data_IF_515772332728
#
_entry.id   IF_515772332728
#
_cell.length_a   1.000
_cell.length_b   1.000
_cell.length_c   1.000
_cell.angle_alpha   90.00
_cell.angle_beta   90.00
_cell.angle_gamma   90.00
#
_symmetry.space_group_name_H-M   'P 1'
#
loop_
_entity.id
_entity.type
_entity.pdbx_description
1 polymer ?
#
# COMPACT_ATOMS: atom_id res chain seq x y z
N UNK A 1 -12.44 -10.04 -58.14
CA UNK A 1 -11.19 -9.19 -57.83
C UNK A 1 -12.49 -7.74 -58.41
N UNK A 2 -12.03 -7.50 -60.11
CA UNK A 2 -12.56 -6.34 -60.75
C UNK A 2 -14.48 -5.80 -60.29
N UNK A 3 -15.20 -6.70 -59.60
CA UNK A 3 -16.25 -6.60 -59.58
C UNK A 3 -16.26 -5.67 -57.76
N UNK A 4 -15.45 -5.35 -57.34
CA UNK A 4 -15.07 -4.68 -56.18
C UNK A 4 -14.65 -3.37 -56.46
N UNK A 5 -13.94 -3.27 -57.74
CA UNK A 5 -13.24 -1.79 -57.86
C UNK A 5 -14.53 -1.14 -58.87
N UNK A 6 -15.54 -1.55 -59.36
CA UNK A 6 -17.04 -0.98 -59.66
C UNK A 6 -17.79 -0.46 -59.37
N UNK A 7 -17.25 -0.13 -57.46
CA UNK A 7 -18.65 0.00 -56.52
C UNK A 7 -19.90 -1.07 -56.67
N UNK A 8 -20.10 -2.10 -57.39
CA UNK A 8 -21.38 -2.92 -57.22
C UNK A 8 -21.84 -3.64 -56.73
N UNK A 9 -20.14 -3.99 -55.99
CA UNK A 9 -21.04 -4.55 -54.53
C UNK A 9 -20.99 -4.33 -53.51
N UNK A 10 -21.24 -2.74 -53.08
CA UNK A 10 -22.05 -2.10 -52.09
C UNK A 10 -23.50 -1.97 -52.40
N UNK A 11 -23.90 -2.33 -53.79
CA UNK A 11 -25.37 -2.03 -54.13
C UNK A 11 -26.09 -3.83 -53.88
N UNK A 12 -25.28 -4.75 -53.66
CA UNK A 12 -25.41 -6.24 -53.62
C UNK A 12 -26.02 -6.50 -52.24
N UNK A 13 -26.69 -7.44 -52.67
CA UNK A 13 -27.58 -7.80 -50.89
C UNK A 13 -26.47 -8.36 -50.21
N UNK A 14 -25.34 -9.14 -50.53
CA UNK A 14 -24.11 -9.54 -50.24
C UNK A 14 -23.24 -8.16 -49.63
N UNK A 15 -23.18 -6.87 -50.01
CA UNK A 15 -22.74 -6.07 -50.09
C UNK A 15 -23.23 -5.25 -48.71
N UNK A 16 -24.92 -5.44 -48.89
CA UNK A 16 -25.81 -4.83 -47.98
C UNK A 16 -25.43 -5.60 -46.57
N UNK A 17 -25.59 -6.59 -46.43
CA UNK A 17 -25.55 -7.51 -45.01
C UNK A 17 -23.99 -7.40 -44.67
N UNK A 18 -22.78 -7.39 -45.31
CA UNK A 18 -21.56 -7.53 -44.99
C UNK A 18 -21.58 -5.64 -44.16
N UNK A 19 -22.36 -4.84 -44.49
CA UNK A 19 -21.73 -3.54 -44.10
C UNK A 19 -22.67 -3.40 -43.03
N UNK A 20 -23.49 -4.05 -42.75
CA UNK A 20 -24.71 -4.14 -41.76
C UNK A 20 -23.70 -4.70 -40.36
N UNK A 21 -23.37 -6.00 -40.92
CA UNK A 21 -22.12 -6.82 -40.14
C UNK A 21 -20.94 -5.97 -39.63
N UNK A 22 -20.48 -5.17 -40.14
CA UNK A 22 -19.04 -4.40 -39.81
C UNK A 22 -19.92 -3.01 -38.49
N UNK A 23 -21.10 -2.59 -39.21
CA UNK A 23 -21.23 -1.63 -38.54
C UNK A 23 -21.84 -2.14 -36.86
N UNK A 24 -22.56 -3.36 -36.92
CA UNK A 24 -22.85 -4.39 -35.78
C UNK A 24 -21.80 -4.56 -34.74
N UNK A 25 -20.59 -5.14 -35.76
CA UNK A 25 -19.51 -4.83 -34.82
C UNK A 25 -18.51 -4.01 -34.43
N UNK A 26 -18.62 -2.62 -35.02
CA UNK A 26 -18.01 -1.41 -35.00
C UNK A 26 -18.90 -1.01 -33.35
N UNK A 27 -19.92 -0.87 -33.59
CA UNK A 27 -20.92 -0.77 -32.17
C UNK A 27 -20.51 -2.03 -31.12
N UNK A 28 -20.73 -3.53 -31.19
CA UNK A 28 -20.23 -4.02 -30.28
C UNK A 28 -18.80 -3.65 -29.49
N UNK A 29 -17.49 -3.04 -30.37
CA UNK A 29 -16.87 -3.13 -29.87
C UNK A 29 -16.68 -1.53 -28.80
N UNK A 30 -17.03 -0.54 -29.45
CA UNK A 30 -17.87 0.69 -28.83
C UNK A 30 -18.20 0.57 -27.82
N UNK A 31 -19.42 -0.26 -27.53
CA UNK A 31 -20.13 -0.25 -26.03
C UNK A 31 -18.88 -1.08 -24.77
N UNK A 32 -18.40 -2.21 -25.78
CA UNK A 32 -17.18 -3.11 -25.18
C UNK A 32 -16.53 -1.74 -24.31
N UNK A 33 -15.36 -1.24 -24.93
CA UNK A 33 -14.71 -0.73 -24.79
C UNK A 33 -15.68 1.00 -23.69
N UNK A 34 -16.60 1.19 -23.69
CA UNK A 34 -17.40 1.76 -22.86
C UNK A 34 -17.40 1.38 -21.21
N UNK A 35 -18.06 0.32 -21.30
CA UNK A 35 -17.97 -0.42 -20.29
C UNK A 35 -16.85 -0.78 -19.83
N UNK A 36 -15.79 -0.86 -20.02
CA UNK A 36 -14.39 -1.17 -19.68
C UNK A 36 -13.97 0.46 -19.06
N UNK A 37 -14.29 1.11 -19.61
CA UNK A 37 -13.89 2.52 -19.28
C UNK A 37 -14.61 3.15 -17.93
N UNK A 38 -16.16 2.58 -18.05
CA UNK A 38 -16.87 3.11 -17.02
C UNK A 38 -16.03 2.13 -15.59
N UNK A 39 -16.32 0.80 -16.09
CA UNK A 39 -15.55 0.07 -14.91
C UNK A 39 -13.94 0.55 -14.26
N UNK A 40 -12.87 0.57 -15.19
CA UNK A 40 -11.88 1.56 -14.56
C UNK A 40 -11.85 2.69 -13.88
N UNK A 41 -12.81 3.26 -14.44
CA UNK A 41 -13.44 4.68 -13.49
C UNK A 41 -13.48 4.39 -11.91
N UNK A 42 -14.55 3.57 -12.25
CA UNK A 42 -15.70 2.68 -10.97
C UNK A 42 -13.99 2.75 -9.87
N UNK A 43 -13.37 2.04 -10.68
CA UNK A 43 -12.09 1.09 -9.50
C UNK A 43 -11.23 2.21 -9.13
N UNK A 44 -10.85 3.18 -10.01
CA UNK A 44 -10.15 4.23 -9.81
C UNK A 44 -10.86 5.24 -8.41
N UNK A 45 -12.10 5.56 -8.44
CA UNK A 45 -12.65 6.48 -7.60
C UNK A 45 -13.19 5.23 -6.36
N UNK A 46 -13.01 3.76 -6.57
CA UNK A 46 -12.79 3.16 -5.26
C UNK A 46 -11.46 3.20 -4.77
N UNK A 47 -10.71 3.17 -5.24
CA UNK A 47 -9.30 3.52 -4.37
C UNK A 47 -8.64 4.37 -4.12
N UNK A 48 -9.18 5.99 -4.21
CA UNK A 48 -8.85 7.00 -4.25
C UNK A 48 -9.87 7.21 -3.25
N UNK A 49 -10.87 6.70 -2.78
CA UNK A 49 -11.98 6.92 -1.46
C UNK A 49 -11.97 5.78 -0.51
N UNK A 50 -11.15 4.78 -0.75
CA UNK A 50 -11.79 3.39 0.41
C UNK A 50 -10.69 4.12 1.25
N UNK A 51 -11.38 3.91 2.38
CA UNK A 51 -10.12 3.88 4.29
C UNK A 51 -9.24 2.95 4.23
N UNK A 52 -8.08 3.75 4.18
CA UNK A 52 -7.04 2.92 4.55
C UNK A 52 -6.53 2.62 5.33
N UNK A 53 -7.24 3.08 6.93
CA UNK A 53 -6.86 2.86 8.22
C UNK A 53 -5.43 3.93 8.82
N UNK A 54 -5.22 4.87 7.85
CA UNK A 54 -4.43 5.51 8.43
C UNK A 54 -4.41 6.89 7.84
N UNK A 55 -4.07 8.73 7.89
CA UNK A 55 -4.27 9.55 7.06
C UNK A 55 -3.25 9.97 6.07
N UNK A 56 -3.81 9.92 4.73
CA UNK A 56 -2.97 10.61 3.53
C UNK A 56 -2.93 11.86 3.32
N UNK A 57 -3.94 12.17 4.01
CA UNK A 57 -3.64 13.88 3.78
C UNK A 57 -3.06 14.58 4.46
N UNK A 58 -2.36 15.48 3.90
CA UNK A 58 -1.43 16.57 4.52
C UNK A 58 0.32 15.57 4.76
N UNK A 59 -0.01 14.38 4.55
CA UNK A 59 1.29 13.71 4.74
C UNK A 59 2.08 13.42 3.30
N UNK A 60 3.90 14.18 3.66
CA UNK A 60 4.80 14.05 2.40
C UNK A 60 5.69 12.83 2.81
N UNK A 61 5.57 11.96 1.98
CA UNK A 61 6.58 11.33 2.12
C UNK A 61 8.17 11.57 1.34
N UNK A 62 9.39 11.65 2.27
CA UNK A 62 10.84 11.80 1.47
C UNK A 62 11.46 10.37 1.63
N UNK A 63 12.09 9.52 0.55
CA UNK A 63 12.81 8.97 0.62
C UNK A 63 14.07 9.10 0.83
N UNK A 64 14.96 8.74 1.97
CA UNK A 64 16.22 8.33 1.93
C UNK A 64 17.24 7.92 1.23
N UNK A 65 18.43 8.87 0.72
CA UNK A 65 18.98 8.13 -0.52
C UNK A 65 19.92 6.58 -0.09
N UNK A 66 19.45 5.74 -0.59
CA UNK A 66 19.81 4.18 -0.70
C UNK A 66 21.64 4.08 -1.18
N UNK A 67 21.87 5.58 -1.72
CA UNK A 67 22.97 5.69 -2.26
C UNK A 67 23.97 5.77 -0.94
N UNK A 68 23.44 6.73 0.12
CA UNK A 68 24.30 6.91 1.38
C UNK A 68 24.50 5.31 2.06
N UNK A 69 23.59 4.64 2.17
CA UNK A 69 23.40 3.03 3.15
C UNK A 69 24.55 2.56 2.35
N UNK A 70 25.11 2.45 1.00
CA UNK A 70 26.33 1.61 0.47
C UNK A 70 27.48 2.09 0.78
N UNK A 71 27.24 3.21 1.23
CA UNK A 71 28.97 4.34 1.11
C UNK A 71 29.51 3.85 2.36
N UNK A 72 29.38 3.63 3.91
CA UNK A 72 29.76 3.37 4.64
C UNK A 72 29.92 2.35 5.56
N UNK A 73 30.89 1.59 5.36
CA UNK A 73 30.87 -0.03 6.28
C UNK A 73 30.39 -0.21 7.65
N UNK A 74 30.31 1.06 8.23
CA UNK A 74 29.69 1.64 10.15
C UNK A 74 29.08 2.11 10.05
N UNK A 75 27.41 2.42 9.00
CA UNK A 75 26.45 3.42 8.92
C UNK A 75 25.67 2.65 10.43
N UNK A 76 25.31 3.97 10.93
CA UNK A 76 24.59 3.86 12.17
C UNK A 76 23.42 4.65 11.19
N UNK A 77 22.24 4.24 10.67
CA UNK A 77 21.43 4.75 10.59
C UNK A 77 20.28 5.83 11.40
N UNK A 78 20.52 5.49 12.41
CA UNK A 78 20.04 6.32 13.87
C UNK A 78 20.94 7.72 13.77
N UNK A 79 21.77 7.72 13.67
CA UNK A 79 22.90 8.98 13.60
C UNK A 79 22.61 9.93 12.39
N UNK A 80 22.20 9.08 11.51
CA UNK A 80 21.64 9.66 9.56
C UNK A 80 20.41 10.30 10.40
N UNK A 81 19.42 9.70 10.81
CA UNK A 81 18.05 9.88 10.47
C UNK A 81 17.49 10.95 11.60
N UNK A 82 18.13 11.39 13.19
CA UNK A 82 17.41 11.86 13.82
C UNK A 82 18.08 13.38 13.50
N UNK A 83 19.50 13.94 13.14
CA UNK A 83 19.44 15.22 12.50
C UNK A 83 18.53 15.77 11.21
N UNK A 84 18.44 14.78 10.51
CA UNK A 84 17.62 15.12 9.05
C UNK A 84 15.84 15.00 9.83
N UNK A 85 15.50 14.23 11.09
CA UNK A 85 13.78 15.05 11.96
C UNK A 85 13.83 15.89 12.12
N UNK A 86 14.87 16.42 13.01
CA UNK A 86 15.24 17.42 13.71
C UNK A 86 15.15 18.76 12.45
N UNK A 87 16.12 18.41 11.43
CA UNK A 87 15.62 19.54 10.40
C UNK A 87 15.04 20.20 9.73
N UNK A 88 14.03 18.99 9.13
CA UNK A 88 12.92 18.65 8.92
C UNK A 88 11.65 19.32 9.93
N UNK A 89 11.42 19.13 11.40
CA UNK A 89 10.66 19.60 12.50
C UNK A 89 11.05 21.24 12.60
N UNK A 90 12.14 21.49 12.29
CA UNK A 90 12.18 22.94 12.63
C UNK A 90 11.29 23.94 11.30
N UNK A 91 11.14 23.43 10.41
CA UNK A 91 10.12 24.13 9.32
C UNK A 91 8.81 23.98 10.13
N UNK A 92 8.77 25.58 10.49
CA UNK A 92 7.21 25.96 10.89
C UNK A 92 6.31 25.44 10.19
N UNK A 93 5.72 24.55 8.78
CA UNK A 93 4.94 24.45 8.29
C UNK A 93 4.83 22.76 8.67
N UNK A 94 5.76 21.91 8.99
CA UNK A 94 5.79 20.60 9.52
C UNK A 94 5.31 20.61 10.82
N UNK A 95 4.74 20.02 11.31
CA UNK A 95 3.54 19.53 12.12
C UNK A 95 4.51 18.44 13.17
N UNK A 96 5.10 17.42 12.12
CA UNK A 96 5.33 16.46 13.03
C UNK A 96 6.43 15.38 11.77
N UNK A 97 7.11 14.73 12.33
CA UNK A 97 8.13 14.21 11.21
C UNK A 97 7.85 12.40 11.88
N UNK A 98 8.18 11.79 11.59
CA UNK A 98 7.91 10.27 11.83
C UNK A 98 8.86 9.21 10.50
N UNK A 99 9.56 8.64 11.20
CA UNK A 99 10.18 7.45 10.20
C UNK A 99 9.91 5.91 10.16
N UNK A 100 9.90 6.06 9.06
CA UNK A 100 9.22 4.34 8.82
C UNK A 100 10.43 3.33 7.56
N UNK A 101 11.06 2.20 8.14
CA UNK A 101 11.59 1.32 7.25
C UNK A 101 10.91 1.14 5.96
N UNK A 102 9.60 1.08 5.64
CA UNK A 102 8.55 1.31 4.48
C UNK A 102 7.75 2.07 4.33
N UNK A 103 7.37 2.77 2.94
CA UNK A 103 6.11 3.53 2.69
C UNK A 103 4.95 2.74 2.87
N UNK A 104 3.77 2.84 3.92
CA UNK A 104 2.42 2.37 3.63
C UNK A 104 2.11 2.21 2.06
N UNK A 105 1.47 0.92 1.63
CA UNK A 105 0.77 1.54 0.11
C UNK A 105 2.21 0.83 -0.90
N UNK A 106 3.48 0.76 -0.50
CA UNK A 106 4.49 -0.21 -0.85
C UNK A 106 4.39 -1.49 -0.73
N UNK A 107 4.86 -2.53 -1.60
CA UNK A 107 5.02 -3.82 -1.10
C UNK A 107 7.28 -3.87 -0.51
N UNK A 108 7.31 -2.79 0.01
CA UNK A 108 8.92 -3.45 0.66
C UNK A 108 8.92 -3.53 1.99
N UNK A 109 7.98 -4.50 2.96
CA UNK A 109 8.44 -4.76 3.87
C UNK A 109 9.15 -5.78 4.68
N UNK A 110 9.88 -6.09 5.58
CA UNK A 110 10.15 -7.30 5.47
C UNK A 110 9.14 -8.48 6.34
N UNK A 111 9.59 -9.31 5.49
CA UNK A 111 8.72 -10.59 5.60
C UNK A 111 9.69 -11.23 6.93
N UNK A 112 8.75 -11.67 7.66
CA UNK A 112 9.33 -12.45 9.01
C UNK A 112 8.48 -13.32 9.25
N UNK A 113 9.29 -14.90 9.84
CA UNK A 113 8.08 -15.68 10.29
C UNK A 113 8.18 -16.38 11.60
N UNK A 114 7.50 -16.85 12.38
CA UNK A 114 7.51 -17.21 13.25
C UNK A 114 6.66 -18.79 13.82
N UNK A 115 6.83 -19.43 14.24
CA UNK A 115 6.87 -21.40 14.38
C UNK A 115 5.69 -20.77 15.41
N UNK A 116 4.19 -21.09 15.00
CA UNK A 116 3.41 -20.79 16.02
C UNK A 116 2.69 -22.34 16.20
N UNK A 117 2.52 -23.41 17.23
CA UNK A 117 2.64 -24.83 17.19
C UNK A 117 3.38 -25.18 15.81
N UNK A 118 3.23 -26.18 15.06
CA UNK A 118 3.01 -26.65 14.01
C UNK A 118 2.97 -25.89 13.20
N UNK A 119 2.95 -25.15 13.07
CA UNK A 119 2.61 -24.15 11.80
C UNK A 119 3.59 -22.49 11.37
N UNK A 120 4.21 -22.79 10.40
CA UNK A 120 5.08 -21.27 10.28
C UNK A 120 4.15 -20.33 9.78
N UNK A 121 4.27 -19.23 10.53
CA UNK A 121 3.13 -18.04 10.19
C UNK A 121 4.12 -16.84 9.83
N UNK A 122 3.56 -16.58 8.65
CA UNK A 122 4.44 -15.55 8.11
C UNK A 122 3.54 -14.50 7.73
N UNK A 123 4.69 -12.96 8.67
CA UNK A 123 4.39 -11.83 8.94
C UNK A 123 5.22 -10.70 8.28
N UNK A 124 4.26 -9.36 7.89
CA UNK A 124 5.22 -8.33 7.42
C UNK A 124 5.39 -7.04 8.82
N UNK A 125 6.71 -7.05 9.23
CA UNK A 125 7.17 -6.37 9.90
C UNK A 125 7.55 -5.06 9.12
N UNK A 126 7.02 -3.73 10.26
CA UNK A 126 7.31 -1.99 9.72
C UNK A 126 8.61 -1.83 10.97
N UNK A 127 9.83 -1.01 11.18
CA UNK A 127 10.10 -0.52 11.79
C UNK A 127 9.92 0.98 11.49
N UNK A 128 9.44 1.51 12.66
CA UNK A 128 8.99 2.84 12.65
C UNK A 128 9.82 3.53 14.25
N UNK A 129 9.65 4.87 13.87
CA UNK A 129 9.95 5.84 15.01
C UNK A 129 8.95 5.72 16.07
N UNK A 130 8.89 6.18 17.57
CA UNK A 130 8.01 6.37 18.66
C UNK A 130 6.47 6.69 18.37
N UNK A 131 6.58 8.03 17.40
CA UNK A 131 5.50 8.80 16.89
C UNK A 131 4.84 8.31 15.52
N UNK A 132 5.42 7.33 14.85
CA UNK A 132 4.82 6.67 13.68
C UNK A 132 2.91 6.60 13.82
N UNK A 133 2.67 6.08 14.74
CA UNK A 133 1.32 5.55 14.51
C UNK A 133 0.61 7.42 15.14
N UNK A 134 0.96 8.30 15.83
CA UNK A 134 0.38 9.07 15.99
C UNK A 134 0.51 10.57 14.55
N UNK A 135 1.89 10.11 14.07
CA UNK A 135 1.61 10.79 12.66
C UNK A 135 0.96 10.48 11.55
N UNK A 136 0.69 9.32 11.48
CA UNK A 136 -0.16 8.48 9.97
C UNK A 136 -1.94 8.39 11.17
N UNK A 137 -2.27 8.80 12.44
CA UNK A 137 -3.37 9.12 12.73
C UNK A 137 -3.85 7.14 12.67
N UNK A 138 -2.88 6.58 13.34
CA UNK A 138 -3.20 5.07 13.02
C UNK A 138 -2.98 4.88 14.70
N UNK A 139 -4.69 4.89 15.30
CA UNK A 139 -5.00 4.59 16.84
C UNK A 139 -4.91 3.13 17.76
N UNK A 140 -4.26 2.94 18.47
CA UNK A 140 -3.74 2.05 19.02
C UNK A 140 -5.25 2.00 19.72
N UNK A 141 -6.50 0.24 19.59
CA UNK A 141 -7.10 -0.58 19.65
C UNK A 141 -7.15 -0.51 21.38
N UNK A 142 -6.10 -1.16 21.71
CA UNK A 142 -5.87 -2.23 22.95
C UNK A 142 -4.29 -1.94 23.29
N UNK A 143 -4.22 -1.59 24.74
CA UNK A 143 -2.77 -1.47 25.05
C UNK A 143 -2.04 -0.22 24.95
N UNK A 144 -0.94 0.00 24.50
CA UNK A 144 -0.85 1.77 24.59
C UNK A 144 0.36 1.41 23.64
N UNK A 145 0.49 2.74 23.17
CA UNK A 145 1.43 3.22 21.56
C UNK A 145 2.86 3.34 22.83
N UNK A 146 3.70 3.45 21.88
CA UNK A 146 5.53 3.58 22.06
C UNK A 146 5.55 4.50 22.94
N UNK A 147 6.68 4.78 23.98
CA UNK A 147 7.06 5.79 24.79
C UNK A 147 8.62 6.01 23.94
N UNK A 148 8.61 7.96 24.08
CA UNK A 148 9.87 7.59 23.29
C UNK A 148 11.20 7.26 23.76
N UNK A 149 11.73 6.59 22.48
CA UNK A 149 13.16 6.14 22.50
C UNK A 149 12.74 4.39 23.35
N UNK A 150 11.91 4.13 23.11
CA UNK A 150 11.33 2.73 23.55
C UNK A 150 12.03 1.60 22.56
N UNK A 151 12.44 0.63 22.91
CA UNK A 151 13.44 -0.66 21.86
C UNK A 151 12.98 -1.74 22.18
N UNK A 152 12.22 -2.40 21.43
CA UNK A 152 12.20 -4.00 21.07
C UNK A 152 10.73 -4.16 21.77
N UNK A 153 9.97 -3.69 21.55
CA UNK A 153 8.57 -3.62 21.96
C UNK A 153 8.20 -3.45 20.31
N UNK A 154 6.90 -4.04 20.25
CA UNK A 154 5.87 -4.34 18.97
C UNK A 154 4.63 -4.08 19.16
N UNK A 155 3.23 -3.74 18.46
CA UNK A 155 2.57 -3.65 18.10
C UNK A 155 1.61 -4.00 16.84
N UNK A 156 0.68 -5.06 17.09
CA UNK A 156 0.70 -5.77 15.84
C UNK A 156 -0.63 -5.20 15.40
N UNK A 157 -1.54 -5.47 14.39
CA UNK A 157 -2.80 -5.27 14.16
C UNK A 157 -3.95 -6.89 14.66
N UNK A 158 -4.78 -6.32 14.08
CA UNK A 158 -5.95 -7.23 14.53
C UNK A 158 -6.44 -8.32 13.76
N UNK A 159 -5.22 -8.63 12.08
CA UNK A 159 -5.37 -9.40 11.99
C UNK A 159 -4.44 -10.70 12.41
N UNK A 160 -3.00 -9.90 12.26
CA UNK A 160 -2.20 -10.84 13.18
C UNK A 160 -2.18 -11.14 14.74
N UNK A 161 -3.00 -10.56 15.56
CA UNK A 161 -3.34 -10.66 16.86
C UNK A 161 -4.54 -12.18 16.72
N UNK A 162 -5.25 -11.86 15.50
CA UNK A 162 -6.06 -13.51 15.95
C UNK A 162 -5.34 -14.20 15.13
N UNK A 163 -4.60 -14.27 14.48
CA UNK A 163 -3.79 -15.13 13.67
C UNK A 163 -2.81 -15.91 14.29
N UNK A 164 -2.48 -15.19 15.30
CA UNK A 164 -1.30 -16.06 16.29
C UNK A 164 -1.39 -15.92 17.58
N UNK A 165 -2.99 -15.46 17.66
CA UNK A 165 -3.47 -16.00 19.26
C UNK A 165 -2.76 -15.03 20.64
N UNK A 166 -2.44 -13.84 20.10
CA UNK A 166 -1.53 -12.70 20.56
C UNK A 166 -2.43 -12.05 21.70
N UNK A 167 -1.66 -11.71 22.78
CA UNK A 167 -2.50 -11.26 24.04
C UNK A 167 -1.32 -9.88 24.07
N UNK A 168 -1.70 -8.71 24.63
CA UNK A 168 -0.58 -7.99 25.48
C UNK A 168 0.15 -8.25 27.02
N UNK A 169 1.36 -7.89 26.40
CA UNK A 169 2.84 -8.76 27.35
C UNK A 169 3.26 -9.80 26.54
N UNK A 170 2.96 -10.39 25.92
CA UNK A 170 3.80 -11.96 24.91
C UNK A 170 4.53 -11.34 24.89
N UNK A 171 5.92 -12.55 24.63
CA UNK A 171 6.94 -12.54 24.42
C UNK A 171 7.05 -12.36 22.97
N UNK A 172 7.73 -12.12 22.07
CA UNK A 172 7.87 -12.50 20.71
C UNK A 172 9.33 -12.82 20.36
N UNK A 173 9.88 -14.10 20.09
CA UNK A 173 11.42 -14.24 20.05
C UNK A 173 12.27 -12.94 19.08
N UNK A 174 11.64 -12.03 18.69
CA UNK A 174 12.36 -10.87 17.89
C UNK A 174 12.23 -9.53 18.93
N UNK A 175 11.37 -9.50 19.97
CA UNK A 175 11.51 -8.24 20.44
C UNK A 175 10.69 -8.50 21.90
N UNK A 176 10.65 -7.76 23.21
CA UNK A 176 10.44 -7.65 23.87
C UNK A 176 9.21 -7.79 24.82
N UNK A 177 8.22 -7.83 23.77
CA UNK A 177 6.83 -7.76 24.32
C UNK A 177 5.66 -6.95 23.28
N UNK A 178 4.91 -7.79 23.30
CA UNK A 178 3.29 -6.62 22.81
C UNK A 178 2.76 -5.95 23.55
N UNK A 179 3.34 -4.66 23.53
CA UNK A 179 2.30 -3.62 24.22
C UNK A 179 1.38 -2.75 23.50
N UNK A 180 1.22 -3.24 22.17
CA UNK A 180 -1.04 -3.01 21.69
C UNK A 180 -1.06 -3.73 20.86
N UNK A 181 -2.39 -3.38 20.37
CA UNK A 181 -2.75 -3.78 18.59
C UNK A 181 -3.42 -2.29 17.99
N UNK A 182 -3.47 -2.73 17.18
CA UNK A 182 -3.76 -1.49 16.40
C UNK A 182 -5.17 -2.18 15.22
N UNK A 183 -5.80 -1.03 14.62
CA UNK A 183 -6.75 -1.94 13.41
C UNK A 183 -6.34 -2.25 12.62
N UNK A 184 -7.09 -3.08 11.66
CA UNK A 184 -6.41 -3.45 10.43
C UNK A 184 -6.29 -2.26 9.14
N UNK A 185 -5.45 -1.85 8.66
CA UNK A 185 -5.13 -0.89 7.96
C UNK A 185 -4.33 -1.23 6.97
N UNK A 186 -4.57 -0.75 5.63
CA UNK A 186 -4.08 -1.21 4.16
C UNK A 186 -2.45 -0.96 3.92
N UNK A 187 -1.67 -1.79 4.41
CA UNK A 187 -0.10 -1.74 3.96
C UNK A 187 0.65 -1.70 2.91
N UNK A 188 -0.20 -2.17 2.21
CA UNK A 188 0.20 -2.91 0.57
C UNK A 188 -0.72 -2.20 -0.16
N UNK A 189 -0.38 -2.16 -1.60
CA UNK A 189 -1.30 -1.89 -2.72
C UNK A 189 -2.49 -2.86 -2.82
N UNK A 190 -4.06 -2.08 -2.80
CA UNK A 190 -5.26 -2.39 -3.01
C UNK A 190 -5.06 -3.92 -4.42
N UNK A 191 -4.11 -3.62 -4.88
CA UNK A 191 -3.71 -4.99 -5.50
C UNK A 191 -3.77 -6.61 -5.32
N UNK A 192 -3.24 -7.03 -4.11
CA UNK A 192 -3.00 -8.20 -3.47
C UNK A 192 -3.65 -8.02 -2.09
N UNK A 193 -4.74 -8.79 -1.93
CA UNK A 193 -5.08 -9.28 -0.65
C UNK A 193 -3.98 -10.46 0.35
#
# INVERSE_FOLDING_TARGET
PALVINGNFALSPKGREFRRGLIAFQFTISIVILQVLLLFSAQQHYVRTAPVGYDRDSVLYVEASKEYERSMENFKWKDYIDPMMQTLKSNPLVSEVAWTGALLGQDMFTLNAINHGDRLIAFNLLEVSDNFLTTTGIDVTEGRNFHPGEKNVVIFNEAARKQLDLKLNDKIVFSGGVIGFVDNFHYKSFRKE
#
